data_IF_609548591149
#
_entry.id   IF_609548591149
#
_cell.length_a   1.000
_cell.length_b   1.000
_cell.length_c   1.000
_cell.angle_alpha   90.00
_cell.angle_beta   90.00
_cell.angle_gamma   90.00
#
_symmetry.space_group_name_H-M   'P 1'
#
loop_
_entity.id
_entity.type
_entity.pdbx_description
1 polymer ?
#
# COMPACT_ATOMS: atom_id res chain seq x y z
N UNK A 1 -56.35 -74.98 -5.59
CA UNK A 1 -57.87 -74.39 -6.09
C UNK A 1 -58.83 -74.75 -5.35
N UNK A 2 -59.98 -73.85 -4.71
CA UNK A 2 -60.25 -72.46 -5.37
C UNK A 2 -60.55 -71.63 -4.02
N UNK A 3 -60.50 -70.45 -4.28
CA UNK A 3 -61.71 -69.40 -4.21
C UNK A 3 -62.29 -69.02 -2.83
N UNK A 4 -62.72 -68.03 -2.09
CA UNK A 4 -62.96 -66.75 -2.88
C UNK A 4 -62.65 -65.47 -2.15
N UNK A 5 -62.41 -64.35 -2.49
CA UNK A 5 -62.21 -62.83 -2.30
C UNK A 5 -64.27 -62.14 -2.34
N UNK A 6 -63.86 -61.62 -0.92
CA UNK A 6 -64.93 -60.85 -1.28
C UNK A 6 -64.51 -59.63 -0.92
N UNK A 7 -65.26 -58.26 -1.58
CA UNK A 7 -64.91 -57.27 -1.37
C UNK A 7 -65.72 -56.31 -1.09
N UNK A 8 -66.48 -55.74 -0.39
CA UNK A 8 -67.25 -54.86 0.56
C UNK A 8 -66.83 -53.24 0.67
N UNK A 9 -67.37 -52.66 -0.31
CA UNK A 9 -67.14 -50.85 -0.31
C UNK A 9 -67.85 -50.09 0.82
N UNK A 10 -67.25 -49.28 1.52
CA UNK A 10 -67.59 -48.57 2.22
C UNK A 10 -66.81 -47.10 2.29
N UNK A 11 -67.12 -45.94 2.39
CA UNK A 11 -65.58 -45.37 2.41
C UNK A 11 -66.37 -43.91 3.24
N UNK A 12 -66.15 -42.70 4.34
CA UNK A 12 -64.31 -42.90 4.56
C UNK A 12 -64.63 -43.26 6.09
N UNK A 13 -63.57 -44.28 6.36
CA UNK A 13 -62.52 -44.45 7.78
C UNK A 13 -61.59 -44.19 7.45
N UNK A 14 -61.22 -42.71 8.04
CA UNK A 14 -59.75 -41.83 8.34
C UNK A 14 -58.92 -43.10 8.37
N UNK A 15 -57.88 -43.36 7.41
CA UNK A 15 -57.09 -44.17 7.78
C UNK A 15 -55.89 -43.14 8.67
N UNK A 16 -56.02 -43.17 10.06
CA UNK A 16 -54.81 -43.08 10.97
C UNK A 16 -53.30 -43.80 10.61
N UNK A 17 -52.83 -43.72 10.38
CA UNK A 17 -51.39 -44.14 10.39
C UNK A 17 -50.61 -43.23 11.38
N UNK A 18 -51.01 -43.96 12.35
CA UNK A 18 -50.27 -44.19 13.83
C UNK A 18 -48.33 -44.45 13.38
N UNK A 19 -47.25 -43.23 13.13
CA UNK A 19 -46.17 -43.96 13.77
C UNK A 19 -45.67 -44.18 15.19
N UNK A 20 -46.15 -44.60 15.34
CA UNK A 20 -45.54 -45.35 16.72
C UNK A 20 -45.04 -46.42 16.93
N UNK A 21 -43.48 -46.52 16.24
CA UNK A 21 -41.94 -47.12 16.52
C UNK A 21 -41.24 -46.90 15.58
N UNK A 22 -40.84 -44.98 15.79
CA UNK A 22 -39.59 -44.70 15.15
C UNK A 22 -38.77 -43.70 16.14
N UNK A 23 -39.41 -43.50 17.24
CA UNK A 23 -38.91 -42.00 17.62
C UNK A 23 -37.56 -41.87 18.34
N UNK A 24 -37.05 -42.98 18.27
CA UNK A 24 -35.71 -43.21 19.15
C UNK A 24 -34.45 -43.57 17.93
N UNK A 25 -35.15 -44.99 17.85
CA UNK A 25 -33.93 -45.23 16.30
C UNK A 25 -33.44 -45.21 15.75
N UNK A 26 -34.84 -44.40 14.81
CA UNK A 26 -34.32 -43.51 13.71
C UNK A 26 -34.40 -42.57 13.47
N UNK A 27 -34.94 -41.49 14.68
CA UNK A 27 -33.83 -40.00 15.25
C UNK A 27 -32.40 -40.56 15.29
N UNK A 28 -32.08 -41.28 15.92
CA UNK A 28 -30.50 -41.41 16.81
C UNK A 28 -29.93 -42.16 15.08
N UNK A 29 -30.40 -42.61 14.44
CA UNK A 29 -30.03 -43.08 13.09
C UNK A 29 -29.76 -42.33 12.09
N UNK A 30 -30.72 -41.52 11.85
CA UNK A 30 -31.15 -40.26 11.47
C UNK A 30 -30.45 -39.23 11.13
N UNK A 31 -30.17 -39.00 12.96
CA UNK A 31 -29.13 -37.75 13.31
C UNK A 31 -27.56 -38.30 13.04
N UNK A 32 -27.52 -39.30 12.71
CA UNK A 32 -26.29 -39.88 13.00
C UNK A 32 -25.94 -39.58 11.02
N UNK A 33 -26.69 -39.77 10.55
CA UNK A 33 -26.73 -39.85 8.89
C UNK A 33 -26.30 -38.68 8.37
N UNK A 34 -27.12 -37.85 9.11
CA UNK A 34 -27.62 -35.98 8.63
C UNK A 34 -26.12 -35.59 9.11
N UNK A 35 -25.83 -35.54 10.09
CA UNK A 35 -24.34 -35.58 10.71
C UNK A 35 -23.19 -35.74 9.99
N UNK A 36 -22.99 -36.90 9.63
CA UNK A 36 -22.21 -37.28 8.16
C UNK A 36 -22.21 -36.83 7.05
N UNK A 37 -23.53 -36.55 6.64
CA UNK A 37 -23.48 -36.48 5.39
C UNK A 37 -23.55 -34.91 5.59
N UNK A 38 -23.37 -33.50 6.51
CA UNK A 38 -23.14 -32.81 6.80
C UNK A 38 -21.46 -32.50 7.08
N UNK A 39 -20.99 -33.15 7.66
CA UNK A 39 -19.46 -33.18 8.22
C UNK A 39 -18.76 -33.37 6.80
N UNK A 40 -18.98 -34.39 5.96
CA UNK A 40 -18.07 -34.82 4.90
C UNK A 40 -18.93 -33.68 3.67
N UNK A 41 -19.38 -33.10 3.55
CA UNK A 41 -19.81 -31.71 2.82
C UNK A 41 -19.20 -30.70 2.63
N UNK A 42 -18.77 -30.29 4.35
CA UNK A 42 -17.82 -28.99 4.72
C UNK A 42 -16.77 -29.50 4.52
N UNK A 43 -15.94 -30.31 4.92
CA UNK A 43 -14.77 -30.61 4.79
C UNK A 43 -14.71 -30.64 3.35
N UNK A 44 -15.56 -31.19 2.14
CA UNK A 44 -15.18 -30.50 1.03
C UNK A 44 -15.13 -29.34 0.83
N UNK A 45 -15.80 -28.69 0.80
CA UNK A 45 -16.44 -27.55 0.57
C UNK A 45 -15.17 -26.68 1.15
N UNK A 46 -14.30 -26.78 2.36
CA UNK A 46 -13.77 -26.14 2.94
C UNK A 46 -11.94 -26.36 2.31
N UNK A 47 -12.07 -27.45 1.89
CA UNK A 47 -10.36 -28.21 1.23
C UNK A 47 -10.78 -27.93 -0.09
N UNK A 48 -11.57 -28.13 -0.99
CA UNK A 48 -11.60 -27.92 -2.46
C UNK A 48 -12.12 -26.50 -2.68
N UNK A 49 -13.22 -25.50 -2.05
CA UNK A 49 -13.45 -23.99 -2.35
C UNK A 49 -12.45 -23.11 -1.43
N UNK A 50 -12.44 -23.34 -0.55
CA UNK A 50 -11.74 -22.13 0.26
C UNK A 50 -10.11 -22.41 0.38
N UNK A 51 -9.75 -23.49 1.02
CA UNK A 51 -8.51 -23.45 1.04
C UNK A 51 -7.23 -23.50 -0.31
N UNK A 52 -8.18 -24.24 -1.40
CA UNK A 52 -7.51 -24.26 -2.63
C UNK A 52 -7.72 -23.06 -3.68
N UNK A 53 -8.30 -22.27 -3.25
CA UNK A 53 -8.58 -20.74 -4.07
C UNK A 53 -7.59 -19.97 -2.75
N UNK A 54 -7.57 -19.40 -1.48
CA UNK A 54 -7.12 -18.69 -0.96
C UNK A 54 -5.69 -19.67 -1.33
N UNK A 55 -4.59 -20.97 -2.10
CA UNK A 55 -3.57 -21.14 -2.17
C UNK A 55 -3.19 -20.72 -3.78
N UNK A 56 -4.55 -19.78 -4.40
CA UNK A 56 -4.00 -19.32 -5.22
C UNK A 56 -3.59 -17.63 -5.72
N UNK A 57 -3.65 -17.26 -4.15
CA UNK A 57 -3.42 -15.82 -3.97
C UNK A 57 -2.01 -15.50 -3.84
N UNK A 58 -1.69 -14.95 -4.59
CA UNK A 58 -0.17 -14.17 -5.08
C UNK A 58 -0.06 -13.67 -3.39
N UNK A 59 1.23 -14.66 -2.79
CA UNK A 59 2.14 -14.03 -1.97
C UNK A 59 2.29 -12.45 -2.26
N UNK A 60 3.17 -12.18 -3.64
CA UNK A 60 3.49 -11.12 -4.04
C UNK A 60 3.10 -10.20 -4.85
N UNK A 61 2.67 -9.06 -4.03
CA UNK A 61 1.75 -7.59 -5.09
C UNK A 61 2.94 -6.74 -5.77
N UNK A 62 2.52 -6.36 -6.67
CA UNK A 62 2.84 -4.51 -7.02
C UNK A 62 2.49 -3.74 -6.25
N UNK A 63 3.20 -2.99 -5.71
CA UNK A 63 3.07 -2.01 -4.99
C UNK A 63 1.89 -0.96 -5.71
N UNK A 64 1.97 -0.87 -7.42
CA UNK A 64 1.13 0.03 -7.98
C UNK A 64 -0.50 -1.02 -8.21
N UNK A 65 -0.36 -1.76 -7.67
CA UNK A 65 -1.61 -3.02 -7.47
C UNK A 65 -2.25 -3.03 -6.07
N UNK A 66 -1.91 -2.62 -5.44
CA UNK A 66 -1.99 -2.95 -3.75
C UNK A 66 -3.31 -1.69 -3.22
N UNK A 67 -3.69 -0.90 -4.21
CA UNK A 67 -4.53 -0.27 -3.74
C UNK A 67 -5.77 -0.44 -4.43
N UNK A 68 -5.80 -0.93 -5.55
CA UNK A 68 -7.24 -1.75 -6.24
C UNK A 68 -6.82 -3.18 -6.61
N UNK A 69 -6.34 -4.05 -5.71
CA UNK A 69 -6.37 -5.85 -5.42
C UNK A 69 -7.81 -6.24 -5.93
N UNK A 70 -8.12 -7.03 -7.13
CA UNK A 70 -9.26 -7.38 -6.95
C UNK A 70 -8.94 -9.19 -6.42
N UNK A 71 -9.51 -9.62 -5.49
CA UNK A 71 -9.30 -11.22 -4.98
C UNK A 71 -9.55 -11.87 -6.27
N UNK A 72 -11.00 -11.95 -6.62
CA UNK A 72 -11.76 -12.89 -7.37
C UNK A 72 -11.56 -13.13 -9.02
N UNK A 73 -11.10 -11.33 -9.22
CA UNK A 73 -10.08 -11.62 -10.73
C UNK A 73 -8.66 -12.41 -10.58
N UNK A 74 -7.94 -12.10 -9.80
CA UNK A 74 -6.89 -12.51 -9.58
C UNK A 74 -6.82 -13.91 -8.92
N UNK A 75 -7.59 -14.95 -8.33
CA UNK A 75 -8.35 -16.01 -8.49
C UNK A 75 -8.46 -17.07 -9.67
N UNK A 76 -9.48 -15.98 -10.76
CA UNK A 76 -10.19 -16.52 -11.29
C UNK A 76 -9.21 -16.89 -12.67
N UNK A 77 -8.12 -15.78 -12.33
CA UNK A 77 -6.73 -16.02 -13.39
C UNK A 77 -6.42 -16.89 -13.14
N UNK A 78 -5.79 -17.14 -12.16
CA UNK A 78 -4.86 -18.17 -11.62
C UNK A 78 -5.64 -19.53 -11.92
N UNK A 79 -6.93 -19.89 -11.36
CA UNK A 79 -7.40 -21.10 -12.19
C UNK A 79 -7.23 -21.38 -13.79
N UNK A 80 -7.44 -20.34 -14.48
CA UNK A 80 -7.33 -20.48 -15.95
C UNK A 80 -6.01 -20.87 -15.91
N UNK A 81 -4.85 -20.52 -15.93
CA UNK A 81 -3.45 -20.71 -16.24
C UNK A 81 -3.37 -21.65 -15.64
N UNK A 82 -3.72 -22.02 -14.41
CA UNK A 82 -3.55 -23.58 -13.34
C UNK A 82 -4.23 -24.65 -14.40
N UNK A 83 -5.34 -24.26 -15.47
CA UNK A 83 -5.96 -25.65 -16.31
C UNK A 83 -5.52 -25.11 -17.68
N UNK A 84 -4.80 -24.23 -18.24
CA UNK A 84 -3.81 -24.07 -19.35
C UNK A 84 -2.59 -24.80 -19.39
N UNK A 85 -2.53 -25.31 -17.88
CA UNK A 85 -0.70 -26.05 -17.70
C UNK A 85 -0.88 -27.14 -18.13
N UNK A 86 -2.16 -27.96 -17.28
CA UNK A 86 -2.87 -29.24 -17.64
C UNK A 86 -3.49 -29.67 -19.04
N UNK A 87 -3.92 -28.82 -19.60
CA UNK A 87 -4.52 -28.74 -20.74
C UNK A 87 -3.63 -28.54 -22.10
N UNK A 88 -2.49 -28.30 -22.08
CA UNK A 88 -1.45 -28.44 -23.76
C UNK A 88 -1.71 -27.06 -24.31
N UNK A 89 -2.37 -26.49 -24.97
CA UNK A 89 -3.02 -25.55 -25.51
C UNK A 89 -2.31 -24.35 -24.91
N UNK A 90 -1.19 -23.87 -25.46
CA UNK A 90 -1.03 -22.85 -26.45
C UNK A 90 -1.82 -22.22 -27.07
N UNK A 91 -2.96 -21.41 -26.73
CA UNK A 91 -3.26 -20.17 -27.61
C UNK A 91 -2.70 -18.74 -27.32
N UNK A 92 -1.46 -18.31 -28.34
CA UNK A 92 -1.32 -16.88 -27.98
C UNK A 92 -2.65 -16.20 -27.90
N UNK A 93 -3.04 -16.07 -26.68
CA UNK A 93 -4.01 -14.81 -26.54
C UNK A 93 -3.24 -13.99 -26.47
N UNK A 94 -3.16 -12.71 -27.16
CA UNK A 94 -2.67 -11.14 -27.23
C UNK A 94 -3.56 -10.56 -25.74
N UNK A 95 -3.15 -10.12 -24.63
CA UNK A 95 -2.98 -9.41 -23.60
C UNK A 95 -3.50 -8.13 -24.52
N UNK A 96 -4.93 -7.59 -24.92
CA UNK A 96 -4.80 -6.24 -24.86
C UNK A 96 -5.56 -6.31 -23.34
N UNK A 97 -4.25 -5.42 -22.72
CA UNK A 97 -4.37 -4.60 -21.72
C UNK A 97 -5.43 -3.50 -21.76
N UNK A 98 -6.47 -3.94 -20.68
CA UNK A 98 -7.34 -2.39 -20.53
C UNK A 98 -6.87 -1.48 -19.89
N UNK A 99 -6.00 -1.01 -20.07
CA UNK A 99 -5.46 0.30 -20.25
C UNK A 99 -7.23 1.40 -20.12
N UNK A 100 -7.89 1.18 -18.69
CA UNK A 100 -8.94 2.08 -18.47
C UNK A 100 -9.12 1.50 -17.17
N UNK A 101 -8.54 2.05 -15.32
CA UNK A 101 -8.68 3.68 -16.06
C UNK A 101 -8.35 4.30 -14.57
N UNK A 102 -7.11 5.03 -15.00
CA UNK A 102 -6.21 5.55 -14.04
C UNK A 102 -6.50 7.20 -14.40
N UNK A 103 -7.57 7.40 -14.12
CA UNK A 103 -7.86 9.22 -13.98
C UNK A 103 -8.31 9.65 -12.78
N UNK A 104 -7.67 9.90 -12.23
CA UNK A 104 -7.52 11.14 -11.17
C UNK A 104 -6.27 11.38 -10.57
N UNK A 105 -5.57 11.82 -11.04
CA UNK A 105 -4.29 12.24 -10.15
C UNK A 105 -3.69 13.63 -11.02
N UNK A 106 -4.01 14.57 -9.83
CA UNK A 106 -3.67 15.68 -10.35
C UNK A 106 -2.73 16.57 -10.66
N UNK A 107 -2.28 17.92 -10.82
CA UNK A 107 -1.32 18.23 -11.47
C UNK A 107 0.01 18.04 -11.07
N UNK A 108 0.07 17.88 -9.61
CA UNK A 108 1.12 18.49 -8.93
C UNK A 108 1.98 17.48 -8.87
N UNK A 109 1.25 15.81 -9.06
CA UNK A 109 2.05 14.89 -8.51
C UNK A 109 3.09 14.43 -9.91
N UNK A 110 3.45 15.34 -10.69
CA UNK A 110 4.41 15.05 -12.08
C UNK A 110 5.66 14.94 -11.22
N UNK A 111 6.19 15.71 -10.38
CA UNK A 111 7.41 15.71 -9.68
C UNK A 111 7.97 14.14 -8.75
N UNK A 112 7.08 13.18 -8.42
CA UNK A 112 7.24 11.65 -8.37
C UNK A 112 6.92 10.79 -9.21
N UNK A 113 7.89 10.59 -9.64
CA UNK A 113 7.93 9.33 -10.81
C UNK A 113 7.19 8.09 -10.33
N UNK A 114 5.57 8.26 -9.80
CA UNK A 114 5.09 6.46 -9.51
C UNK A 114 5.19 5.96 -10.36
N UNK A 115 5.55 5.99 -12.41
CA UNK A 115 6.08 4.61 -12.74
C UNK A 115 7.34 4.07 -12.02
N UNK A 116 8.10 4.55 -11.39
CA UNK A 116 9.10 3.99 -10.64
C UNK A 116 8.74 2.37 -9.57
N UNK A 117 7.27 2.75 -8.82
CA UNK A 117 6.86 2.11 -8.04
C UNK A 117 6.64 0.52 -8.49
N UNK A 118 5.98 0.85 -10.01
CA UNK A 118 5.67 -0.98 -10.53
C UNK A 118 7.04 -1.50 -10.45
N UNK A 119 8.14 -1.35 -10.30
CA UNK A 119 9.67 -2.30 -10.07
C UNK A 119 9.33 -2.73 -8.78
N UNK A 120 8.48 -2.07 -7.77
CA UNK A 120 8.38 -3.17 -6.15
C UNK A 120 7.23 -4.02 -6.07
N UNK A 121 7.48 -4.65 -5.32
CA UNK A 121 6.32 -5.43 -4.71
C UNK A 121 6.30 -5.78 -3.23
N UNK A 122 5.52 -6.09 -2.83
CA UNK A 122 5.39 -6.23 -1.17
C UNK A 122 4.67 -7.80 -1.41
N UNK A 123 5.65 -8.24 -0.49
CA UNK A 123 6.02 -9.73 0.33
C UNK A 123 4.89 -10.31 1.04
N UNK A 124 4.13 -10.75 1.54
CA UNK A 124 3.12 -11.32 2.52
C UNK A 124 3.01 -12.67 2.74
N UNK A 125 4.08 -13.30 1.96
CA UNK A 125 4.13 -14.66 2.37
C UNK A 125 4.48 -14.93 3.86
N UNK A 126 3.79 -15.42 4.39
CA UNK A 126 3.46 -16.72 6.07
C UNK A 126 4.86 -16.68 6.27
N UNK A 127 5.24 -16.10 7.12
CA UNK A 127 6.97 -16.58 7.65
C UNK A 127 7.17 -17.55 8.82
N UNK A 128 6.26 -17.33 9.80
CA UNK A 128 5.49 -17.92 10.54
C UNK A 128 3.93 -19.16 10.38
N UNK A 129 4.19 -20.32 10.90
CA UNK A 129 2.89 -20.88 10.91
C UNK A 129 1.34 -20.30 11.58
N UNK A 130 0.37 -20.42 11.39
CA UNK A 130 -0.84 -19.97 12.28
C UNK A 130 -0.58 -20.96 13.39
N UNK A 131 -0.80 -19.56 14.37
CA UNK A 131 -0.61 -19.77 15.76
C UNK A 131 -2.42 -20.18 16.51
N UNK A 132 -2.55 -20.68 17.47
CA UNK A 132 -3.89 -20.32 17.97
C UNK A 132 -3.18 -20.10 19.41
N UNK A 133 -3.95 -19.16 20.00
CA UNK A 133 -3.48 -18.47 21.62
C UNK A 133 -5.30 -18.44 21.66
N UNK A 134 -5.19 -18.46 22.98
CA UNK A 134 -6.73 -17.61 23.81
C UNK A 134 -6.88 -16.36 23.21
N UNK A 135 -5.89 -15.69 22.65
CA UNK A 135 -6.35 -14.23 21.94
C UNK A 135 -6.73 -14.17 20.75
N UNK A 136 -7.07 -15.41 19.84
CA UNK A 136 -7.29 -15.53 18.60
C UNK A 136 -6.25 -16.03 17.37
N UNK A 137 -6.34 -15.88 16.45
CA UNK A 137 -4.95 -16.52 15.60
C UNK A 137 -4.61 -15.61 15.21
N UNK A 138 -2.62 -15.67 15.18
CA UNK A 138 -1.74 -15.33 14.82
C UNK A 138 -0.88 -15.87 13.43
N UNK A 139 -0.49 -14.47 12.90
CA UNK A 139 0.26 -15.24 11.89
C UNK A 139 1.36 -14.08 11.33
N UNK A 140 2.36 -14.56 11.12
CA UNK A 140 3.62 -13.58 11.04
C UNK A 140 3.55 -13.48 9.80
N UNK A 141 3.78 -12.38 8.33
CA UNK A 141 3.85 -12.40 7.17
C UNK A 141 5.17 -11.48 7.33
N UNK A 142 5.99 -11.64 6.03
CA UNK A 142 7.52 -11.02 5.76
C UNK A 142 7.18 -9.48 5.74
N UNK A 143 6.23 -9.23 5.34
CA UNK A 143 5.44 -7.47 5.48
C UNK A 143 6.99 -6.41 4.24
N UNK A 144 8.31 -7.55 3.51
CA UNK A 144 9.25 -7.02 3.18
C UNK A 144 8.38 -5.99 1.71
N UNK A 145 8.99 -5.25 1.39
CA UNK A 145 9.31 -4.69 0.07
C UNK A 145 10.84 -4.82 -0.96
N UNK A 146 10.77 -5.10 -1.81
CA UNK A 146 12.08 -5.76 -2.84
C UNK A 146 11.31 -5.05 -4.19
N UNK A 147 12.88 -5.34 -4.94
CA UNK A 147 13.09 -5.61 -6.47
C UNK A 147 13.58 -6.51 -6.83
N UNK A 148 13.37 -6.97 -7.79
CA UNK A 148 13.49 -8.33 -8.23
C UNK A 148 15.09 -8.48 -9.01
N UNK A 149 15.69 -9.03 -8.25
CA UNK A 149 17.49 -9.15 -8.44
C UNK A 149 18.20 -8.78 -7.33
N UNK A 150 17.15 -7.82 -6.33
CA UNK A 150 17.66 -6.94 -5.74
C UNK A 150 17.83 -7.68 -3.41
N UNK A 151 18.81 -7.76 -3.15
CA UNK A 151 18.92 -8.12 -1.81
C UNK A 151 18.28 -7.08 -1.09
N UNK A 152 17.73 -7.12 0.30
CA UNK A 152 17.77 -5.91 1.65
C UNK A 152 18.86 -6.44 2.23
N UNK A 153 19.49 -5.79 2.76
CA UNK A 153 21.19 -5.57 3.69
C UNK A 153 20.46 -5.43 5.18
N UNK A 154 19.07 -5.67 4.95
CA UNK A 154 18.82 -5.71 6.65
C UNK A 154 17.55 -6.72 6.92
N UNK A 155 17.38 -7.06 8.32
CA UNK A 155 16.03 -7.72 8.52
C UNK A 155 15.26 -6.85 9.41
N UNK A 156 14.12 -7.52 9.89
CA UNK A 156 13.03 -7.47 10.64
C UNK A 156 13.67 -7.07 11.88
N UNK A 157 13.45 -6.44 13.12
CA UNK A 157 14.01 -6.54 14.50
C UNK A 157 12.72 -7.38 15.20
N UNK A 158 12.68 -8.29 16.22
CA UNK A 158 11.80 -9.27 16.90
C UNK A 158 10.69 -8.47 17.18
N UNK A 159 9.42 -8.68 17.20
CA UNK A 159 8.65 -7.78 17.58
C UNK A 159 7.45 -8.30 18.72
N UNK A 160 7.12 -7.51 20.00
CA UNK A 160 6.93 -7.95 20.69
C UNK A 160 5.12 -7.77 20.14
N UNK A 161 4.16 -8.71 20.80
CA UNK A 161 2.44 -8.60 20.68
C UNK A 161 2.53 -8.06 22.12
N UNK A 162 1.29 -7.22 21.95
CA UNK A 162 0.65 -7.00 23.01
C UNK A 162 0.05 -7.75 24.05
N UNK A 163 0.45 -7.49 25.12
CA UNK A 163 0.03 -8.25 26.27
C UNK A 163 -1.27 -8.29 26.59
N UNK A 164 -1.90 -7.08 25.89
CA UNK A 164 -3.50 -7.20 26.36
C UNK A 164 -4.55 -7.65 25.40
N UNK A 165 -5.68 -8.33 26.04
CA UNK A 165 -6.74 -8.92 25.10
C UNK A 165 -6.94 -7.68 24.15
N UNK A 166 -7.47 -8.47 22.59
CA UNK A 166 -7.55 -7.81 21.94
C UNK A 166 -9.18 -7.09 21.91
N UNK A 167 -9.05 -5.84 21.64
CA UNK A 167 -10.45 -4.81 21.95
C UNK A 167 -10.91 -4.53 20.89
N UNK A 168 -10.20 -5.32 19.26
CA UNK A 168 -11.03 -5.06 18.11
C UNK A 168 -11.14 -6.32 17.50
N UNK A 169 -11.54 -6.76 16.40
CA UNK A 169 -11.57 -8.13 15.61
C UNK A 169 -10.15 -8.28 14.58
N UNK A 170 -9.78 -6.93 14.57
CA UNK A 170 -8.02 -7.22 13.45
C UNK A 170 -6.74 -6.53 14.39
N UNK A 171 -5.60 -6.71 15.03
CA UNK A 171 -4.79 -6.29 15.48
C UNK A 171 -3.56 -6.89 14.27
N UNK A 172 -3.39 -5.37 13.46
CA UNK A 172 -2.21 -5.66 12.43
C UNK A 172 -0.45 -4.85 12.99
N UNK A 173 0.44 -5.81 13.15
CA UNK A 173 1.15 -4.65 13.84
C UNK A 173 2.37 -4.37 12.48
N UNK A 174 2.75 -3.51 12.37
CA UNK A 174 3.48 -2.95 11.12
C UNK A 174 5.17 -3.06 11.90
N UNK A 175 5.99 -3.29 11.45
CA UNK A 175 7.20 -2.83 11.72
C UNK A 175 7.76 -1.68 11.41
N UNK A 176 9.01 -1.26 11.47
CA UNK A 176 9.51 -0.03 10.81
C UNK A 176 10.11 -0.94 9.89
N UNK A 177 10.79 -1.41 10.06
CA UNK A 177 11.37 -2.87 8.93
C UNK A 177 10.35 -2.34 7.49
N UNK A 178 9.44 -2.47 7.20
CA UNK A 178 8.30 -2.27 5.98
C UNK A 178 8.47 -1.20 5.53
N UNK A 179 8.63 -0.16 6.20
CA UNK A 179 8.47 0.94 5.15
C UNK A 179 10.02 1.63 5.16
N UNK A 180 11.08 0.95 5.69
CA UNK A 180 12.90 1.32 5.66
C UNK A 180 13.08 0.15 4.30
N UNK A 181 12.44 -0.80 4.27
CA UNK A 181 12.57 -1.64 2.80
C UNK A 181 12.07 -0.70 1.69
N UNK A 182 11.02 0.00 1.79
CA UNK A 182 10.19 0.68 0.70
C UNK A 182 11.46 2.00 0.73
N UNK A 183 12.00 2.50 1.45
CA UNK A 183 13.02 3.84 1.09
C UNK A 183 14.38 3.13 0.85
N UNK A 184 14.74 2.12 0.82
CA UNK A 184 15.74 1.32 0.27
C UNK A 184 15.66 1.01 -1.03
N UNK A 185 14.60 0.10 -1.46
CA UNK A 185 14.29 0.11 -2.52
C UNK A 185 13.75 0.91 -3.58
N UNK A 186 13.63 1.77 -3.18
CA UNK A 186 12.75 3.62 -3.54
C UNK A 186 13.85 4.05 -3.75
N UNK A 187 14.62 4.29 -3.26
CA UNK A 187 16.09 5.13 -3.12
C UNK A 187 16.43 4.70 -4.37
N UNK A 188 17.04 2.80 -4.72
CA UNK A 188 17.74 2.41 -5.83
C UNK A 188 17.02 2.80 -7.18
N UNK A 189 15.52 2.65 -7.45
CA UNK A 189 15.10 2.96 -8.41
C UNK A 189 14.63 4.59 -8.60
N UNK A 190 15.22 5.43 -7.84
CA UNK A 190 15.30 6.52 -7.77
C UNK A 190 13.62 7.11 -7.70
N UNK A 191 12.45 6.75 -6.78
CA UNK A 191 11.51 6.81 -6.21
C UNK A 191 11.49 8.94 -5.76
N UNK A 192 12.39 8.66 -4.79
CA UNK A 192 12.50 10.34 -4.06
C UNK A 192 13.14 11.05 -4.79
N UNK A 193 13.75 10.85 -6.12
CA UNK A 193 14.44 11.97 -7.10
C UNK A 193 12.78 12.83 -7.64
N UNK A 194 13.46 13.95 -7.51
CA UNK A 194 12.19 15.17 -7.56
C UNK A 194 12.77 16.17 -8.37
N UNK A 195 12.12 16.77 -9.63
CA UNK A 195 12.78 17.70 -10.09
C UNK A 195 11.86 18.91 -10.34
N UNK A 196 11.95 20.04 -9.89
CA UNK A 196 11.34 21.61 -10.33
C UNK A 196 12.03 22.16 -11.32
N UNK A 197 10.83 22.52 -12.23
CA UNK A 197 11.04 23.35 -13.47
C UNK A 197 10.62 24.78 -13.63
N UNK A 198 10.78 25.62 -14.28
CA UNK A 198 10.01 26.76 -14.56
C UNK A 198 8.69 26.30 -14.90
N UNK A 199 8.40 25.50 -15.14
CA UNK A 199 6.69 24.72 -15.76
C UNK A 199 6.31 23.85 -14.57
N UNK A 200 7.02 24.29 -13.56
CA UNK A 200 6.15 23.32 -12.05
C UNK A 200 5.32 23.85 -11.63
N UNK A 201 3.82 23.77 -11.68
CA UNK A 201 2.61 24.47 -10.92
C UNK A 201 3.51 24.63 -9.36
N UNK A 202 2.89 26.51 -9.61
CA UNK A 202 3.10 27.03 -8.34
C UNK A 202 4.67 27.51 -8.05
N UNK A 203 5.39 26.52 -8.13
CA UNK A 203 6.97 26.55 -7.88
C UNK A 203 7.48 27.18 -9.17
N UNK A 204 7.15 26.93 -10.42
CA UNK A 204 7.80 27.52 -11.85
C UNK A 204 8.00 29.02 -11.66
N UNK A 205 6.97 29.99 -11.08
CA UNK A 205 7.54 31.53 -11.49
C UNK A 205 8.74 31.71 -10.57
N UNK A 206 8.68 30.81 -9.84
CA UNK A 206 10.22 31.66 -8.65
C UNK A 206 11.58 30.84 -9.69
N UNK A 207 11.30 29.73 -10.35
CA UNK A 207 12.61 29.05 -10.80
C UNK A 207 13.14 30.18 -11.77
N UNK A 208 14.01 31.26 -11.37
CA UNK A 208 14.49 32.55 -12.32
C UNK A 208 15.66 32.71 -11.27
N UNK A 209 16.66 33.37 -11.89
CA UNK A 209 17.73 33.89 -10.57
C UNK A 209 17.55 35.70 -11.19
N UNK A 210 17.06 35.83 -11.97
CA UNK A 210 16.24 37.40 -11.82
C UNK A 210 14.88 37.30 -11.83
N UNK A 211 14.89 38.37 -11.12
CA UNK A 211 12.88 38.96 -11.34
C UNK A 211 12.79 40.37 -11.27
N UNK A 212 12.26 40.95 -12.40
CA UNK A 212 11.87 42.26 -12.87
C UNK A 212 10.18 42.40 -12.53
N UNK A 213 9.55 43.74 -12.67
CA UNK A 213 8.14 44.05 -12.76
C UNK A 213 8.15 43.20 -14.22
N UNK A 214 8.30 43.34 -15.01
CA UNK A 214 7.71 42.95 -16.23
C UNK A 214 7.48 41.39 -16.42
N UNK A 215 8.29 40.49 -15.60
CA UNK A 215 7.95 38.86 -15.63
C UNK A 215 6.67 38.62 -14.78
N UNK A 216 6.17 39.75 -13.86
CA UNK A 216 4.83 38.94 -13.02
C UNK A 216 5.34 38.22 -12.11
N UNK A 217 6.20 38.14 -11.85
CA UNK A 217 7.12 37.34 -10.26
C UNK A 217 7.74 38.29 -9.36
N UNK A 218 6.94 38.46 -8.06
CA UNK A 218 7.48 39.20 -6.49
C UNK A 218 8.52 38.79 -6.12
N UNK A 219 8.86 37.71 -6.65
CA UNK A 219 10.20 36.73 -5.87
C UNK A 219 10.58 35.64 -6.67
N UNK A 220 11.73 35.53 -7.00
CA UNK A 220 12.69 34.24 -7.24
C UNK A 220 14.01 33.44 -6.31
N UNK A 221 14.26 32.98 -6.83
CA UNK A 221 15.27 31.74 -6.50
C UNK A 221 17.10 32.72 -5.97
N UNK A 222 16.52 33.97 -6.93
CA UNK A 222 17.79 34.95 -6.96
C UNK A 222 18.30 35.74 -5.99
N UNK A 223 16.57 36.08 -5.10
CA UNK A 223 16.34 36.89 -3.99
C UNK A 223 16.98 35.91 -3.03
N UNK A 224 16.87 34.45 -2.68
CA UNK A 224 17.43 33.77 -2.16
C UNK A 224 18.41 33.82 -2.14
N UNK A 225 19.32 33.44 -3.52
CA UNK A 225 20.70 33.52 -3.76
C UNK A 225 21.29 34.41 -4.63
N UNK A 226 21.29 35.30 -4.20
CA UNK A 226 22.11 36.88 -4.46
C UNK A 226 23.64 36.29 -5.09
N UNK A 227 24.21 35.55 -4.82
CA UNK A 227 25.45 34.96 -5.59
C UNK A 227 24.98 34.08 -7.08
N UNK A 228 24.19 33.66 -6.56
CA UNK A 228 23.83 32.65 -8.08
C UNK A 228 23.00 34.22 -9.18
N UNK A 229 22.66 34.64 -8.56
CA UNK A 229 22.11 35.70 -9.41
C UNK A 229 22.98 36.93 -10.05
N UNK A 230 23.94 37.70 -9.62
CA UNK A 230 24.92 37.74 -10.16
C UNK A 230 26.06 37.17 -10.82
N UNK A 231 26.25 35.84 -10.65
CA UNK A 231 27.24 35.20 -11.15
C UNK A 231 26.73 34.86 -12.67
N UNK A 232 25.20 34.54 -12.29
CA UNK A 232 24.26 33.73 -13.49
C UNK A 232 23.46 34.79 -13.78
N UNK A 233 22.89 36.19 -14.37
CA UNK A 233 21.99 36.95 -14.54
C UNK A 233 21.02 36.36 -15.22
N UNK A 234 19.79 36.31 -15.46
CA UNK A 234 18.71 36.38 -16.10
C UNK A 234 18.79 34.75 -17.09
N UNK A 235 18.57 33.92 -16.11
CA UNK A 235 18.45 32.53 -16.75
C UNK A 235 17.66 31.97 -15.69
N UNK A 236 16.64 30.55 -16.22
CA UNK A 236 15.56 29.78 -16.04
C UNK A 236 16.90 28.78 -14.95
N UNK A 237 15.87 28.16 -13.93
CA UNK A 237 16.79 27.31 -13.08
C UNK A 237 15.74 25.84 -13.30
N UNK A 238 16.52 25.28 -13.07
CA UNK A 238 16.03 23.78 -13.01
C UNK A 238 16.43 23.13 -11.33
N UNK A 239 15.54 22.47 -10.78
CA UNK A 239 16.41 22.04 -9.33
C UNK A 239 16.27 20.59 -9.09
N UNK A 240 16.90 19.98 -9.04
CA UNK A 240 17.12 18.30 -9.11
C UNK A 240 17.63 17.90 -7.71
N UNK A 241 16.41 17.71 -7.08
CA UNK A 241 16.59 16.67 -5.82
C UNK A 241 16.37 14.72 -6.29
N UNK A 242 18.11 14.91 -5.66
CA UNK A 242 18.58 12.95 -5.75
C UNK A 242 18.63 12.85 -4.07
N UNK A 243 17.99 11.81 -3.62
CA UNK A 243 18.54 10.95 -2.10
C UNK A 243 20.20 10.37 -2.63
N UNK A 244 20.99 11.43 -1.60
CA UNK A 244 22.49 10.13 -1.76
C UNK A 244 22.78 8.81 -0.80
N UNK A 245 21.72 8.97 0.24
CA UNK A 245 21.11 7.71 0.76
C UNK A 245 20.10 7.26 0.66
N UNK A 246 19.35 5.80 1.42
CA UNK A 246 17.88 5.42 0.94
C UNK A 246 17.45 6.23 2.62
N UNK A 247 16.63 7.08 2.16
CA UNK A 247 15.81 7.88 3.30
C UNK A 247 15.63 6.74 4.94
N UNK A 248 15.17 6.76 5.80
CA UNK A 248 14.81 6.31 7.11
C UNK A 248 13.84 6.54 8.22
N UNK A 249 13.20 5.48 8.69
CA UNK A 249 12.26 5.83 9.48
C UNK A 249 12.19 5.10 11.14
N UNK A 250 11.84 5.87 11.84
CA UNK A 250 12.55 4.96 13.29
C UNK A 250 11.12 5.27 14.06
N UNK A 251 10.67 4.17 14.16
CA UNK A 251 9.20 4.21 14.83
C UNK A 251 9.78 3.54 16.46
N UNK A 252 9.19 4.73 17.22
CA UNK A 252 8.82 5.14 18.42
C UNK A 252 7.59 4.98 19.00
N UNK A 253 7.19 4.55 20.61
CA UNK A 253 6.20 4.72 21.03
C UNK A 253 6.16 6.33 21.30
N UNK A 254 4.52 7.04 21.33
CA UNK A 254 4.37 7.97 21.27
C UNK A 254 4.88 9.14 22.05
N UNK A 255 5.11 8.40 23.47
CA UNK A 255 6.49 9.06 24.55
C UNK A 255 7.62 9.19 24.10
N UNK A 256 7.95 7.87 23.69
CA UNK A 256 9.51 8.03 23.34
C UNK A 256 9.71 8.91 22.07
N UNK A 257 8.65 9.89 21.36
CA UNK A 257 9.47 10.44 20.24
C UNK A 257 8.63 10.34 18.88
N UNK A 258 7.78 9.51 19.03
CA UNK A 258 6.77 8.98 18.05
C UNK A 258 7.45 8.47 16.50
N UNK A 259 7.42 8.95 15.20
CA UNK A 259 7.53 8.71 14.28
C UNK A 259 8.36 9.57 13.79
N UNK A 260 9.33 9.33 13.65
CA UNK A 260 10.63 10.26 12.83
C UNK A 260 11.32 9.73 11.36
N UNK A 261 11.27 10.32 11.12
CA UNK A 261 12.12 10.72 9.31
C UNK A 261 13.23 11.60 9.37
N UNK A 262 14.32 10.57 8.47
CA UNK A 262 15.08 11.56 7.80
C UNK A 262 15.58 11.18 6.35
N UNK A 263 16.02 12.37 5.75
CA UNK A 263 16.63 12.26 4.51
C UNK A 263 17.94 13.27 4.06
N UNK A 264 18.99 12.26 3.47
CA UNK A 264 19.74 13.16 2.96
C UNK A 264 19.77 13.07 1.42
N UNK A 265 19.74 14.15 1.18
CA UNK A 265 20.06 14.62 -0.44
C UNK A 265 20.68 15.72 -1.27
N UNK A 266 20.82 15.58 -2.16
CA UNK A 266 22.09 16.14 -3.33
C UNK A 266 20.52 16.81 -4.09
N UNK A 267 20.72 18.45 -3.54
CA UNK A 267 19.85 19.20 -5.32
C UNK A 267 21.05 20.06 -5.97
N UNK A 268 20.85 19.77 -7.16
CA UNK A 268 21.71 20.23 -8.21
C UNK A 268 20.62 21.44 -8.94
N UNK A 269 21.47 22.84 -9.23
CA UNK A 269 20.88 23.77 -10.03
C UNK A 269 20.91 23.44 -11.13
N UNK A 270 20.76 23.93 -12.38
CA UNK A 270 20.83 23.81 -13.29
C UNK A 270 20.04 24.96 -14.45
N UNK A 271 21.39 25.82 -14.85
CA UNK A 271 20.97 27.37 -15.71
C UNK A 271 20.37 26.38 -17.13
N UNK A 272 18.75 26.68 -17.30
CA UNK A 272 18.32 27.35 -18.24
C UNK A 272 18.46 28.29 -19.49
N UNK A 273 18.41 28.54 -20.83
CA UNK A 273 18.48 29.71 -21.74
C UNK A 273 16.81 30.08 -21.96
N UNK A 274 15.81 29.11 -21.92
CA UNK A 274 14.35 29.08 -21.89
C UNK A 274 13.80 28.86 -20.89
N UNK A 275 12.54 28.49 -20.79
CA UNK A 275 11.95 27.67 -20.37
C UNK A 275 11.37 26.13 -20.54
N UNK A 276 11.90 25.73 -21.29
CA UNK A 276 12.33 24.19 -21.82
C UNK A 276 13.71 24.06 -21.81
N UNK A 277 14.24 22.49 -21.26
CA UNK A 277 15.16 22.37 -21.53
C UNK A 277 15.86 21.70 -22.80
N UNK A 278 16.76 22.08 -23.36
CA UNK A 278 17.19 21.84 -24.85
C UNK A 278 18.06 20.24 -24.49
N UNK A 279 18.25 20.09 -23.32
CA UNK A 279 19.09 18.68 -23.30
C UNK A 279 20.80 18.63 -23.10
N UNK A 280 21.22 20.22 -23.51
CA UNK A 280 22.73 20.61 -23.26
C UNK A 280 23.11 21.70 -22.23
N UNK A 281 21.92 21.76 -21.28
CA UNK A 281 22.11 22.64 -19.90
C UNK A 281 23.69 21.93 -19.06
N UNK A 282 24.13 22.98 -18.72
CA UNK A 282 25.28 22.63 -17.38
C UNK A 282 25.21 23.10 -15.97
N UNK A 283 25.17 21.91 -15.11
CA UNK A 283 24.72 22.54 -13.51
C UNK A 283 25.72 23.85 -13.14
N UNK A 284 24.78 24.54 -12.53
CA UNK A 284 25.99 26.30 -11.94
C UNK A 284 26.03 25.68 -10.67
N UNK A 285 25.28 25.27 -9.84
CA UNK A 285 26.23 24.73 -8.41
C UNK A 285 25.44 23.75 -7.79
N UNK A 286 25.59 23.50 -6.85
CA UNK A 286 24.95 22.00 -6.19
C UNK A 286 25.05 22.37 -4.57
N UNK A 287 24.33 22.13 -3.53
CA UNK A 287 24.02 21.52 -2.23
C UNK A 287 23.54 20.42 -2.10
N UNK A 288 23.82 19.87 -0.54
CA UNK A 288 23.22 18.99 0.24
C UNK A 288 22.22 19.61 1.26
N UNK A 289 21.43 18.63 1.30
CA UNK A 289 20.43 18.76 2.30
C UNK A 289 20.19 17.86 3.21
N UNK A 290 19.99 17.83 4.61
CA UNK A 290 20.29 16.93 5.43
C UNK A 290 18.55 17.85 6.10
N UNK A 291 17.39 16.76 6.16
CA UNK A 291 16.47 16.82 6.67
C UNK A 291 16.17 15.85 7.68
N UNK A 292 15.46 16.08 8.96
CA UNK A 292 14.67 15.54 9.97
C UNK A 292 13.58 15.95 10.22
N UNK A 293 12.61 14.98 10.58
CA UNK A 293 11.15 15.48 10.58
C UNK A 293 10.62 13.96 11.62
N UNK A 294 9.34 15.13 12.47
CA UNK A 294 8.60 14.20 12.32
C UNK A 294 7.15 13.72 11.82
N UNK A 295 6.45 12.39 12.38
CA UNK A 295 5.92 12.23 11.18
C UNK A 295 4.81 11.73 11.97
N UNK A 296 3.18 12.47 11.70
CA UNK A 296 1.73 12.07 12.68
C UNK A 296 0.94 11.09 11.33
N UNK A 297 0.68 9.93 11.97
CA UNK A 297 0.23 9.12 10.76
C UNK A 297 -1.58 9.12 11.61
N UNK A 298 -2.01 8.86 10.55
CA UNK A 298 -3.84 8.60 11.77
C UNK A 298 -4.69 7.52 9.94
N UNK A 299 -5.04 6.80 10.92
CA UNK A 299 -5.57 6.04 9.62
C UNK A 299 -7.10 6.34 9.34
N UNK A 300 -7.95 6.64 8.44
CA UNK A 300 -8.87 6.41 7.59
C UNK A 300 -9.13 5.19 7.01
N UNK A 301 -10.54 4.77 6.78
CA UNK A 301 -10.99 3.51 6.44
C UNK A 301 -10.34 2.82 5.97
N UNK A 302 -9.67 3.18 4.70
CA UNK A 302 -8.55 2.74 3.70
C UNK A 302 -7.78 3.48 3.51
N UNK A 303 -7.32 4.46 3.91
CA UNK A 303 -6.40 5.25 3.73
C UNK A 303 -5.25 5.58 5.20
N UNK A 304 -4.23 5.62 4.61
CA UNK A 304 -3.39 6.23 5.92
C UNK A 304 -2.78 7.55 5.68
N UNK A 305 -3.52 8.89 6.32
CA UNK A 305 -2.92 9.77 5.94
C UNK A 305 -1.86 10.77 7.12
N UNK A 306 -0.84 10.96 6.52
CA UNK A 306 0.29 11.76 7.18
C UNK A 306 0.50 12.91 7.21
N UNK A 307 1.27 13.54 8.18
CA UNK A 307 1.45 15.01 8.47
C UNK A 307 2.42 14.38 9.26
N UNK A 308 3.64 15.55 7.94
CA UNK A 308 5.41 15.68 8.46
C UNK A 308 5.11 17.04 8.93
N UNK A 309 6.14 16.97 10.16
CA UNK A 309 6.45 18.05 10.79
C UNK A 309 7.74 17.85 10.80
N UNK A 310 8.40 19.10 9.66
CA UNK A 310 9.86 19.54 9.61
C UNK A 310 11.19 20.16 11.68
N UNK A 311 12.04 19.29 11.82
CA UNK A 311 12.64 19.39 12.90
C UNK A 311 13.54 20.16 12.75
N UNK A 312 14.31 20.04 11.63
CA UNK A 312 15.80 20.25 11.33
C UNK A 312 15.84 20.14 9.89
N UNK A 313 16.09 21.35 9.39
CA UNK A 313 16.64 21.33 8.11
C UNK A 313 18.01 22.15 7.79
N UNK A 314 19.25 21.34 7.23
CA UNK A 314 20.64 21.96 6.94
C UNK A 314 20.91 21.57 5.71
N UNK A 315 21.27 22.51 4.93
CA UNK A 315 22.00 22.90 3.86
C UNK A 315 23.51 22.95 3.71
N UNK A 316 24.37 22.57 2.96
CA UNK A 316 25.48 22.39 2.82
C UNK A 316 26.22 22.83 1.40
N UNK A 317 26.72 23.69 1.11
CA UNK A 317 27.40 23.93 0.32
C UNK A 317 28.33 22.70 -0.51
N UNK A 318 28.07 22.14 -1.55
CA UNK A 318 28.83 21.81 -2.47
C UNK A 318 29.88 22.93 -3.60
N UNK A 319 29.42 23.93 -3.74
CA UNK A 319 29.54 24.76 -5.32
C UNK A 319 29.75 26.59 -4.18
N UNK A 320 30.79 27.14 -3.23
CA UNK A 320 30.63 28.14 -2.49
C UNK A 320 30.84 29.54 -3.37
N UNK A 321 31.01 29.50 -4.65
CA UNK A 321 31.40 30.43 -5.47
C UNK A 321 29.99 30.66 -6.17
N UNK A 322 28.93 29.36 -6.21
CA UNK A 322 27.79 30.09 -6.52
C UNK A 322 26.59 30.24 -5.82
N UNK A 323 26.97 29.46 -4.84
CA UNK A 323 25.89 29.10 -3.25
C UNK A 323 26.79 29.30 -2.14
N UNK A 324 26.82 30.45 -1.67
CA UNK A 324 27.45 30.44 -0.34
C UNK A 324 26.81 29.58 0.92
N UNK A 325 27.47 29.68 1.99
CA UNK A 325 26.91 28.51 3.16
C UNK A 325 26.14 29.82 3.84
N UNK A 326 26.29 30.79 4.02
CA UNK A 326 25.53 31.44 4.43
C UNK A 326 24.01 31.96 3.89
N UNK A 327 23.80 32.36 2.49
CA UNK A 327 22.96 32.43 2.14
C UNK A 327 22.13 30.89 2.12
N UNK A 328 22.56 29.77 2.19
CA UNK A 328 21.98 28.31 2.24
C UNK A 328 21.51 28.08 3.60
N UNK A 329 22.05 28.74 4.90
CA UNK A 329 21.53 28.73 6.16
C UNK A 329 20.00 29.99 6.26
N UNK A 330 20.04 30.90 5.35
CA UNK A 330 18.94 31.30 5.65
C UNK A 330 18.01 31.25 4.91
N UNK A 331 18.54 30.68 3.42
CA UNK A 331 17.03 29.31 2.87
C UNK A 331 16.66 28.50 3.82
N UNK A 332 17.53 27.86 4.70
CA UNK A 332 16.87 26.96 5.56
C UNK A 332 16.11 27.67 6.34
N UNK A 333 15.89 28.37 7.09
CA UNK A 333 14.56 28.90 7.72
C UNK A 333 13.74 29.51 6.87
N UNK A 334 13.97 30.20 5.92
CA UNK A 334 12.91 30.58 4.82
C UNK A 334 12.15 29.28 4.53
N UNK A 335 12.72 28.28 4.11
CA UNK A 335 11.86 26.96 3.14
C UNK A 335 11.50 26.57 4.23
N UNK A 336 11.50 26.28 5.40
CA UNK A 336 10.85 25.35 6.45
C UNK A 336 9.38 24.97 6.12
N UNK A 337 8.84 26.03 6.47
CA UNK A 337 7.18 26.06 6.30
C UNK A 337 7.22 26.16 4.34
N UNK A 338 7.56 26.24 4.11
CA UNK A 338 7.25 26.24 2.44
C UNK A 338 7.34 24.64 1.40
N UNK A 339 8.15 23.90 2.33
CA UNK A 339 8.88 22.40 2.36
C UNK A 339 7.51 21.76 2.73
N UNK A 340 7.67 21.85 4.31
CA UNK A 340 6.76 21.34 5.16
C UNK A 340 5.23 21.46 4.60
N UNK A 341 4.60 22.38 4.18
CA UNK A 341 3.25 22.24 3.13
C UNK A 341 3.29 21.60 2.10
N UNK A 342 4.58 21.74 1.17
CA UNK A 342 4.61 21.17 0.13
C UNK A 342 4.29 19.46 0.06
N UNK A 343 5.41 18.92 1.33
CA UNK A 343 5.25 17.68 1.80
C UNK A 343 4.33 17.32 2.16
N UNK A 344 3.37 17.87 3.09
CA UNK A 344 1.90 17.31 3.68
C UNK A 344 0.87 17.93 2.80
N UNK A 345 0.74 18.78 1.76
CA UNK A 345 -0.19 18.26 0.75
C UNK A 345 0.19 16.92 0.00
N UNK A 346 0.96 16.57 -0.55
CA UNK A 346 1.58 15.22 -0.83
C UNK A 346 0.79 14.06 0.14
N UNK A 347 1.20 14.01 1.15
CA UNK A 347 0.82 13.33 2.68
C UNK A 347 -0.74 13.60 2.40
N UNK A 348 -1.35 14.05 2.55
CA UNK A 348 -2.31 14.58 2.67
C UNK A 348 -3.59 13.69 1.99
N UNK A 349 -3.05 13.13 0.70
CA UNK A 349 -3.93 12.47 -0.60
C UNK A 349 -3.71 11.21 0.67
N UNK A 350 -2.91 10.65 0.92
CA UNK A 350 -2.95 9.16 2.18
C UNK A 350 -2.37 8.13 1.25
N UNK A 351 -2.10 7.22 1.92
CA UNK A 351 -1.59 5.91 1.61
C UNK A 351 -2.39 4.87 1.60
N UNK A 352 -2.91 3.96 0.69
CA UNK A 352 -4.12 3.24 0.84
C UNK A 352 -3.07 1.81 1.86
N UNK A 353 -4.19 1.53 2.27
CA UNK A 353 -3.89 0.35 3.27
C UNK A 353 -4.04 -0.82 2.45
N UNK A 354 -3.30 -1.58 1.94
CA UNK A 354 -3.59 -3.09 1.08
C UNK A 354 -4.41 -3.92 2.64
N UNK A 355 -5.71 -3.53 2.27
CA UNK A 355 -6.73 -4.47 3.00
C UNK A 355 -7.29 -5.56 2.20
N UNK A 356 -6.97 -6.62 2.29
CA UNK A 356 -7.63 -7.75 1.70
C UNK A 356 -9.26 -7.20 1.19
N UNK A 357 -9.96 -7.32 0.04
CA UNK A 357 -11.32 -7.32 -0.57
C UNK A 357 -12.17 -7.79 0.26
N UNK A 358 -12.14 -8.76 1.10
CA UNK A 358 -13.15 -9.21 1.48
C UNK A 358 -13.20 -8.55 2.78
N UNK A 359 -12.56 -7.92 3.43
CA UNK A 359 -12.37 -6.63 4.77
C UNK A 359 -13.00 -5.62 4.46
N UNK A 360 -14.23 -4.72 5.03
CA UNK A 360 -14.51 -4.08 5.24
C UNK A 360 -14.12 -3.21 6.69
N UNK A 361 -12.99 -2.52 7.01
CA UNK A 361 -12.32 -1.64 7.93
C UNK A 361 -13.44 -0.37 8.56
N UNK A 362 -13.74 -0.97 10.04
CA UNK A 362 -14.38 0.37 10.49
C UNK A 362 -13.73 0.33 12.32
N UNK A 363 -14.04 1.44 12.03
CA UNK A 363 -13.19 2.07 13.65
C UNK A 363 -11.96 1.96 13.61
N UNK A 364 -10.78 2.27 12.83
CA UNK A 364 -9.35 1.64 12.79
C UNK A 364 -8.85 3.06 14.23
N UNK A 365 -7.93 2.39 14.46
CA UNK A 365 -7.29 2.89 15.89
C UNK A 365 -5.62 2.75 15.42
N UNK A 366 -4.82 3.54 15.49
CA UNK A 366 -3.10 3.46 15.38
C UNK A 366 -2.82 3.65 16.70
N UNK A 367 -1.71 3.47 17.25
CA UNK A 367 -1.08 3.33 18.09
C UNK A 367 0.80 2.90 17.88
N UNK A 368 1.43 3.73 18.62
CA UNK A 368 2.90 3.53 18.29
C UNK A 368 3.39 2.31 19.58
N UNK A 369 4.08 1.55 18.95
CA UNK A 369 5.08 0.56 19.82
C UNK A 369 6.29 0.94 19.25
N UNK A 370 7.44 0.63 20.29
CA UNK A 370 8.55 0.60 20.14
C UNK A 370 9.47 -0.39 18.71
N UNK A 371 9.68 0.11 17.91
CA UNK A 371 9.97 -0.25 16.37
C UNK A 371 8.89 -0.63 15.07
N UNK A 372 7.27 -0.18 15.95
CA UNK A 372 6.39 -0.59 15.76
C UNK A 372 4.66 0.33 15.54
N UNK A 373 4.22 -0.21 14.45
CA UNK A 373 3.03 0.85 14.36
C UNK A 373 1.63 -0.42 14.84
N UNK A 374 0.92 0.16 15.82
CA UNK A 374 0.04 -1.07 16.07
C UNK A 374 -1.47 -0.44 15.02
N UNK A 375 -1.96 -1.21 14.62
CA UNK A 375 -3.37 -0.69 13.48
C UNK A 375 -4.69 -1.64 14.12
N UNK A 376 -5.21 -1.41 14.72
CA UNK A 376 -6.38 -1.99 15.82
C UNK A 376 -7.88 -1.51 14.92
N UNK A 377 -8.52 -2.62 14.53
CA UNK A 377 -9.66 -2.12 13.88
C UNK A 377 -10.73 -3.58 13.86
N UNK A 378 -12.14 -3.15 14.01
CA UNK A 378 -12.67 -4.47 13.22
C UNK A 378 -13.11 -4.15 11.84
N UNK A 379 -13.73 -5.45 11.63
CA UNK A 379 -14.04 -5.59 10.19
C UNK A 379 -15.18 -5.98 9.80
N UNK A 380 -15.93 -6.00 8.87
CA UNK A 380 -17.30 -6.61 8.16
C UNK A 380 -16.56 -7.63 7.41
N UNK A 381 -16.82 -8.51 7.14
CA UNK A 381 -17.03 -9.35 5.63
C UNK A 381 -17.70 -9.09 4.24
N UNK A 382 -17.23 -9.04 3.17
CA UNK A 382 -18.19 -8.85 2.02
C UNK A 382 -18.71 -10.23 1.67
N UNK A 383 -20.11 -9.92 2.06
CA UNK A 383 -20.65 -11.43 1.90
C UNK A 383 -20.60 -11.48 0.41
N UNK A 384 -20.37 -10.50 -0.78
CA UNK A 384 -20.52 -11.36 -2.26
C UNK A 384 -19.71 -11.46 -2.68
N UNK A 385 -18.49 -11.50 -1.78
CA UNK A 385 -17.26 -11.81 -2.25
C UNK A 385 -17.34 -13.06 -1.63
N UNK A 386 -17.71 -13.53 -0.30
CA UNK A 386 -17.15 -14.28 0.54
C UNK A 386 -18.41 -16.17 -0.19
N UNK A 387 -19.78 -15.57 -0.97
CA UNK A 387 -20.49 -16.34 -1.86
C UNK A 387 -19.89 -16.81 -3.07
N UNK A 388 -19.36 -15.87 -3.65
CA UNK A 388 -18.20 -15.76 -4.85
C UNK A 388 -17.18 -17.20 -4.28
N UNK A 389 -16.69 -16.58 -3.14
CA UNK A 389 -15.51 -17.85 -3.16
C UNK A 389 -15.79 -19.14 -2.37
N UNK A 390 -17.31 -19.39 -1.95
CA UNK A 390 -17.49 -20.57 -1.52
C UNK A 390 -18.70 -20.97 -2.38
N UNK A 391 -19.11 -20.45 -3.36
CA UNK A 391 -19.66 -20.95 -4.89
C UNK A 391 -19.42 -21.74 -5.09
N UNK A 392 -20.06 -22.63 -6.38
CA UNK A 392 -19.53 -23.66 -7.42
C UNK A 392 -18.09 -23.22 -8.29
N UNK A 393 -19.00 -22.27 -8.48
CA UNK A 393 -18.23 -21.60 -10.18
C UNK A 393 -17.97 -20.21 -9.64
N UNK A 394 -16.53 -19.61 -9.94
CA UNK A 394 -16.47 -18.32 -9.58
C UNK A 394 -16.93 -17.32 -10.95
N UNK A 395 -17.63 -16.65 -10.83
CA UNK A 395 -18.21 -15.62 -11.78
C UNK A 395 -17.57 -14.70 -11.89
N UNK A 396 -17.05 -14.10 -13.11
CA UNK A 396 -16.25 -12.93 -13.13
C UNK A 396 -17.00 -11.64 -13.25
N UNK A 397 -16.85 -10.43 -12.23
CA UNK A 397 -18.15 -9.38 -12.87
C UNK A 397 -17.39 -8.55 -13.48
#
# INVERSE_FOLDING_TARGET
>A
MPRDFHLDFHPPTAVKIHLISGNNSISQSGNAIFENAICTKLIQIINDRVNKRFELLPTKVPLAEASNFDVVEKIAEAEERAKRRTTGRRRLSSHRRSKRQQRRMHAFLRGFDWRKINALFLDYSMVTPLRITTNGIEVGTSGQISMAGVTTPFVAAPLALPNEAPKSMLTMIVSDFVPNTLMYHGHRVGLFNTKVEPRTPSLGPMMRTTCDLSTGSLFCLGDIFPTLRDTYPNKYLMLEFKTLHPPNMIIKSEKDGGIKFSVIGLITLTGLNGMIPTGNERPLGSMEINLKAKVDMRLASSFVRGKLTLEDIKFTTRTPKVLTQEELDDAGFLSREIMQRMVNDILKQGIPIPVHPLFKLSKPKLSLTNRAMVFQTDFDLNEAIIKQLTSANLRKS
#
